data_IF_332188489388
#
_entry.id   IF_332188489388
#
_cell.length_a   1.000
_cell.length_b   1.000
_cell.length_c   1.000
_cell.angle_alpha   90.00
_cell.angle_beta   90.00
_cell.angle_gamma   90.00
#
_symmetry.space_group_name_H-M   'P 1'
#
loop_
_entity.id
_entity.type
_entity.pdbx_description
1 polymer ?
#
# COMPACT_ATOMS: atom_id res chain seq x y z
N UNK A 1 9.48 -22.83 -1.46
CA UNK A 1 9.83 -22.38 -0.07
C UNK A 1 10.37 -23.46 0.10
N UNK A 2 11.06 -23.82 1.10
CA UNK A 2 11.87 -24.37 2.02
C UNK A 2 11.73 -24.19 3.59
N UNK A 3 11.51 -25.12 4.35
CA UNK A 3 11.41 -25.05 5.71
C UNK A 3 12.62 -25.17 6.19
N UNK A 4 12.46 -24.39 7.66
CA UNK A 4 13.33 -23.42 8.17
C UNK A 4 14.58 -24.68 8.64
N UNK A 5 14.39 -25.71 8.88
CA UNK A 5 14.92 -27.23 8.59
C UNK A 5 15.87 -27.69 7.50
N UNK A 6 15.47 -26.55 6.53
CA UNK A 6 16.33 -27.46 5.28
C UNK A 6 15.49 -28.67 4.66
N UNK A 7 14.96 -29.32 5.66
CA UNK A 7 13.88 -30.82 4.56
C UNK A 7 12.52 -30.51 4.24
N UNK A 8 12.67 -30.65 2.96
CA UNK A 8 11.34 -30.64 2.02
C UNK A 8 11.26 -29.08 1.38
N UNK A 9 11.79 -28.91 0.03
CA UNK A 9 11.48 -28.27 -0.95
C UNK A 9 9.89 -28.14 -1.67
N UNK A 10 9.05 -26.77 -1.69
CA UNK A 10 8.09 -27.38 -2.70
C UNK A 10 8.21 -25.72 -3.49
N UNK A 11 7.91 -26.33 -5.12
CA UNK A 11 8.22 -25.17 -5.75
C UNK A 11 7.56 -24.83 -5.99
N UNK A 12 7.10 -23.39 -5.94
CA UNK A 12 5.23 -22.74 -6.48
C UNK A 12 4.98 -22.63 -8.03
N UNK A 13 4.20 -23.03 -8.12
CA UNK A 13 3.59 -22.85 -9.58
C UNK A 13 3.33 -21.33 -10.05
N UNK A 14 4.41 -21.34 -10.92
CA UNK A 14 4.26 -19.25 -11.24
C UNK A 14 3.58 -19.51 -12.78
N UNK A 15 3.17 -20.48 -12.93
CA UNK A 15 2.59 -21.10 -14.48
C UNK A 15 3.46 -20.57 -16.13
N UNK A 16 3.21 -20.83 -16.85
CA UNK A 16 4.38 -20.61 -18.04
C UNK A 16 4.82 -19.02 -18.10
N UNK A 17 6.07 -18.74 -18.29
CA UNK A 17 6.57 -18.09 -17.86
C UNK A 17 7.63 -18.02 -19.26
N UNK A 18 7.34 -16.77 -20.26
CA UNK A 18 7.76 -16.35 -21.00
C UNK A 18 8.65 -15.39 -21.40
N UNK A 19 9.88 -15.74 -20.30
CA UNK A 19 11.11 -14.58 -19.40
C UNK A 19 10.00 -13.33 -19.15
N UNK A 20 9.01 -13.74 -18.29
CA UNK A 20 8.73 -12.49 -17.12
C UNK A 20 9.51 -12.10 -16.10
N UNK A 21 9.33 -11.25 -15.43
CA UNK A 21 10.10 -10.61 -14.30
C UNK A 21 9.21 -11.45 -12.88
N UNK A 22 9.57 -11.64 -11.97
CA UNK A 22 9.26 -11.81 -10.71
C UNK A 22 9.80 -10.70 -9.44
N UNK A 23 9.26 -9.30 -10.36
CA UNK A 23 9.77 -8.18 -8.83
C UNK A 23 9.17 -8.01 -7.99
N UNK A 24 8.61 -8.86 -7.17
CA UNK A 24 7.71 -8.70 -5.88
C UNK A 24 7.50 -9.94 -5.09
N UNK A 25 7.65 -10.44 -4.36
CA UNK A 25 7.12 -11.45 -3.07
C UNK A 25 6.79 -11.13 -1.93
N UNK A 26 5.65 -11.66 -1.10
CA UNK A 26 5.64 -10.94 0.12
C UNK A 26 4.89 -12.51 0.62
N UNK A 27 4.33 -12.75 2.20
CA UNK A 27 3.44 -13.55 2.49
C UNK A 27 2.63 -12.76 3.09
N UNK A 28 1.64 -13.20 2.32
CA UNK A 28 -0.20 -12.78 3.10
C UNK A 28 -0.27 -13.56 4.26
N UNK A 29 -0.31 -14.34 4.61
CA UNK A 29 0.10 -14.68 6.18
C UNK A 29 0.81 -16.15 6.21
N UNK A 30 0.58 -17.24 7.24
CA UNK A 30 1.57 -18.42 7.53
C UNK A 30 1.51 -19.43 6.64
N UNK A 31 0.14 -19.45 5.40
CA UNK A 31 -0.55 -20.26 4.98
C UNK A 31 0.08 -20.11 2.81
N UNK A 32 -0.34 -18.92 2.74
CA UNK A 32 0.30 -17.77 1.60
C UNK A 32 0.91 -17.44 1.23
N UNK A 33 1.44 -17.14 -0.18
CA UNK A 33 2.80 -16.37 -0.45
C UNK A 33 1.86 -15.67 -1.78
N UNK A 34 2.15 -14.52 -1.66
CA UNK A 34 1.70 -13.30 -2.66
C UNK A 34 3.11 -13.16 -3.44
N UNK A 35 2.67 -12.84 -5.03
CA UNK A 35 4.09 -12.99 -5.56
C UNK A 35 3.24 -12.03 -6.82
N UNK A 36 4.29 -11.31 -7.93
CA UNK A 36 3.77 -10.72 -8.93
C UNK A 36 4.22 -10.81 -10.41
N UNK A 37 4.09 -11.18 -11.26
CA UNK A 37 4.90 -11.80 -12.64
C UNK A 37 4.69 -10.15 -13.32
N UNK A 38 5.42 -10.13 -14.14
CA UNK A 38 5.47 -9.19 -14.96
C UNK A 38 6.14 -8.69 -15.96
N UNK A 39 5.58 -8.59 -17.13
CA UNK A 39 6.19 -8.75 -18.81
C UNK A 39 7.45 -8.20 -19.07
N UNK A 40 8.19 -8.22 -19.60
CA UNK A 40 9.38 -7.72 -20.57
C UNK A 40 8.97 -6.14 -20.77
N UNK A 41 8.30 -5.55 -21.03
CA UNK A 41 8.39 -4.08 -21.21
C UNK A 41 7.36 -2.99 -19.71
N UNK A 42 7.55 -4.22 -18.86
CA UNK A 42 6.76 -3.60 -16.94
C UNK A 42 5.51 -3.22 -17.94
N UNK A 43 4.26 -3.38 -18.89
CA UNK A 43 3.00 -2.64 -19.47
C UNK A 43 1.92 -3.55 -18.62
N UNK A 44 2.40 -5.05 -18.10
CA UNK A 44 1.62 -5.58 -17.54
C UNK A 44 1.97 -6.64 -16.53
N UNK A 45 1.32 -6.70 -15.34
CA UNK A 45 1.88 -7.46 -13.86
C UNK A 45 0.51 -8.27 -14.03
N UNK A 46 0.82 -9.31 -13.50
CA UNK A 46 -0.45 -10.25 -12.93
C UNK A 46 -0.18 -10.67 -11.47
N UNK A 47 -0.55 -10.91 -10.14
CA UNK A 47 -1.10 -10.99 -9.15
C UNK A 47 -1.69 -12.37 -8.89
N UNK A 48 -0.25 -13.41 -8.58
CA UNK A 48 -0.94 -14.47 -7.92
C UNK A 48 -0.50 -14.58 -6.49
N UNK A 49 -1.96 -15.53 -6.01
CA UNK A 49 -1.36 -15.95 -4.36
C UNK A 49 -1.52 -17.54 -4.35
N UNK A 50 -0.32 -17.60 -3.76
CA UNK A 50 0.25 -19.59 -3.85
C UNK A 50 -0.12 -20.19 -2.49
N UNK A 51 -0.77 -21.20 -2.11
CA UNK A 51 -0.85 -21.89 -1.47
C UNK A 51 0.51 -22.98 -0.75
N UNK A 52 1.12 -22.68 0.44
CA UNK A 52 2.45 -23.11 0.82
C UNK A 52 2.90 -25.04 1.09
N UNK A 53 1.23 -25.28 0.84
CA UNK A 53 1.71 -26.78 1.14
C UNK A 53 1.38 -27.12 -0.64
N UNK A 54 0.59 -26.69 -0.80
CA UNK A 54 -0.12 -27.35 -2.23
C UNK A 54 0.94 -26.83 -3.67
N UNK A 55 1.63 -25.86 -3.13
CA UNK A 55 2.33 -25.11 -4.28
C UNK A 55 1.22 -24.42 -5.72
N UNK A 56 -0.23 -24.64 -5.22
CA UNK A 56 -0.93 -23.81 -6.49
C UNK A 56 -0.52 -22.38 -6.31
N UNK A 57 -1.49 -21.72 -7.43
CA UNK A 57 -1.45 -20.43 -7.74
C UNK A 57 -2.45 -19.89 -8.06
N UNK A 58 -3.71 -19.03 -7.53
CA UNK A 58 -4.68 -18.60 -7.78
C UNK A 58 -4.03 -17.15 -8.68
N UNK A 59 -4.48 -16.46 -9.27
CA UNK A 59 -4.28 -15.29 -10.12
C UNK A 59 -5.44 -14.28 -9.70
N UNK A 60 -5.33 -13.35 -9.08
CA UNK A 60 -6.32 -12.54 -8.24
C UNK A 60 -6.19 -11.31 -8.64
N UNK A 61 -4.91 -10.66 -9.22
CA UNK A 61 -4.97 -9.34 -9.82
C UNK A 61 -4.59 -9.14 -10.69
N UNK A 62 -4.86 -8.16 -11.63
CA UNK A 62 -4.03 -7.67 -13.00
C UNK A 62 -3.97 -6.42 -13.47
N UNK A 63 -2.88 -5.60 -13.51
CA UNK A 63 -3.45 -4.27 -14.20
C UNK A 63 -2.20 -4.31 -15.39
N UNK A 64 -2.46 -3.07 -16.27
CA UNK A 64 -1.86 -2.74 -17.90
C UNK A 64 -2.15 -1.56 -17.71
N UNK A 65 -0.91 -1.02 -18.91
CA UNK A 65 -0.65 0.59 -19.12
C UNK A 65 -0.15 -0.29 -20.43
N UNK A 66 -0.95 0.33 -21.54
CA UNK A 66 -0.29 0.02 -23.17
C UNK A 66 0.74 1.88 -23.59
N UNK A 67 1.03 2.17 -22.76
CA UNK A 67 0.96 3.99 -22.87
C UNK A 67 2.46 3.72 -22.17
N UNK A 68 2.37 3.52 -20.99
CA UNK A 68 2.95 4.05 -19.89
C UNK A 68 4.00 2.51 -19.06
N UNK A 69 5.08 2.29 -17.85
CA UNK A 69 5.50 1.54 -17.52
C UNK A 69 4.82 1.46 -16.09
N UNK A 70 4.29 -0.05 -15.61
CA UNK A 70 3.90 0.07 -14.61
C UNK A 70 4.97 -0.05 -13.25
N UNK A 71 4.97 1.06 -12.79
CA UNK A 71 6.22 1.39 -11.19
C UNK A 71 5.48 0.97 -9.92
N UNK A 72 4.38 -0.17 -9.76
CA UNK A 72 3.98 0.20 -8.59
C UNK A 72 4.20 -1.04 -8.19
N UNK A 73 5.54 -1.18 -7.97
CA UNK A 73 5.88 -2.72 -7.18
C UNK A 73 5.81 -2.65 -5.26
N UNK A 74 5.15 -3.40 -4.37
CA UNK A 74 5.25 -3.41 -3.19
C UNK A 74 4.66 -3.07 -2.27
N UNK A 75 3.50 -2.13 -2.77
CA UNK A 75 2.97 -1.20 -1.99
C UNK A 75 1.27 -2.33 -1.57
N UNK A 76 1.30 -3.15 -1.67
CA UNK A 76 -0.09 -4.02 -1.23
C UNK A 76 -0.10 -4.42 -0.31
N UNK A 77 -1.59 -4.59 0.62
CA UNK A 77 -2.02 -4.41 1.77
C UNK A 77 -3.25 -5.85 1.66
N UNK A 78 -2.73 -6.76 2.61
CA UNK A 78 -3.66 -7.68 2.58
C UNK A 78 -4.55 -7.52 3.80
N UNK A 79 -6.15 -8.07 3.62
CA UNK A 79 -7.04 -8.02 4.52
C UNK A 79 -7.23 -9.10 5.45
N UNK A 80 -7.73 -9.22 6.39
CA UNK A 80 -8.13 -10.46 7.24
C UNK A 80 -9.50 -11.22 6.52
N UNK A 81 -10.43 -10.61 5.89
CA UNK A 81 -11.22 -10.69 5.04
C UNK A 81 -10.46 -10.93 3.74
N UNK A 82 -9.45 -11.35 2.78
CA UNK A 82 -9.20 -11.31 2.24
C UNK A 82 -9.13 -10.47 0.94
N UNK A 83 -9.48 -9.05 1.00
CA UNK A 83 -9.17 -8.09 0.35
C UNK A 83 -8.09 -7.51 -0.11
N UNK A 84 -7.74 -6.90 -0.87
CA UNK A 84 -6.13 -6.46 -1.68
C UNK A 84 -6.08 -5.09 -1.74
N UNK A 85 -5.65 -4.32 -0.56
CA UNK A 85 -5.68 -2.81 -0.79
C UNK A 85 -3.92 -2.65 -1.57
N UNK A 86 -4.32 -1.76 -2.47
CA UNK A 86 -2.53 -1.36 -3.78
C UNK A 86 -2.80 -0.04 -3.72
N UNK A 87 -1.86 0.77 -4.16
CA UNK A 87 -1.52 2.20 -4.91
C UNK A 87 -1.50 2.00 -6.95
N UNK A 88 -2.47 2.42 -7.44
CA UNK A 88 -2.11 2.08 -8.46
C UNK A 88 -2.41 3.68 -9.76
N UNK A 89 -2.13 4.00 -10.75
CA UNK A 89 -1.79 4.86 -11.58
C UNK A 89 -3.07 4.58 -12.66
N UNK A 90 -3.81 3.75 -12.64
CA UNK A 90 -4.98 2.96 -13.81
C UNK A 90 -5.99 4.48 -14.08
N UNK A 91 -6.42 5.27 -13.06
CA UNK A 91 -6.84 6.91 -13.64
C UNK A 91 -5.90 7.70 -13.48
N UNK A 92 -4.78 7.40 -14.40
CA UNK A 92 -4.15 8.89 -14.37
C UNK A 92 -3.47 9.43 -13.04
N UNK A 93 -3.35 9.22 -11.90
CA UNK A 93 -2.58 9.34 -10.70
C UNK A 93 -2.39 8.36 -9.94
N UNK A 94 -1.79 8.24 -8.80
CA UNK A 94 -1.57 7.57 -8.10
C UNK A 94 -2.55 7.35 -7.03
N UNK A 95 -3.38 6.59 -6.88
CA UNK A 95 -4.59 6.27 -5.58
C UNK A 95 -4.80 5.27 -5.26
N UNK A 96 -5.61 4.91 -4.04
CA UNK A 96 -5.56 3.50 -3.08
C UNK A 96 -7.14 3.24 -4.11
N UNK A 97 -6.20 1.68 -4.46
CA UNK A 97 -7.69 1.42 -5.02
C UNK A 97 -7.66 -0.23 -4.19
N UNK A 98 -8.49 -0.66 -3.60
CA UNK A 98 -9.23 -2.25 -3.67
C UNK A 98 -9.96 -2.96 -4.05
N UNK A 99 -9.93 -4.57 -4.15
CA UNK A 99 -10.12 -5.24 -4.53
C UNK A 99 -11.30 -6.44 -3.84
N UNK A 100 -12.41 -6.58 -4.55
CA UNK A 100 -13.23 -7.60 -3.75
C UNK A 100 -12.27 -9.06 -3.28
N UNK A 101 -12.93 -9.80 -2.33
CA UNK A 101 -11.95 -11.02 -2.26
C UNK A 101 -12.38 -12.24 -3.48
N UNK A 102 -10.55 -12.78 -3.73
CA UNK A 102 -10.47 -13.37 -5.05
C UNK A 102 -10.34 -11.98 -6.31
N UNK A 103 -9.93 -10.99 -6.17
CA UNK A 103 -9.65 -9.92 -7.35
C UNK A 103 -10.60 -9.94 -8.40
N UNK A 104 -12.10 -10.37 -8.31
CA UNK A 104 -12.91 -10.32 -9.25
C UNK A 104 -13.26 -9.07 -9.78
N UNK A 105 -13.49 -8.07 -8.95
CA UNK A 105 -13.68 -6.35 -9.38
C UNK A 105 -13.00 -5.57 -7.93
N UNK A 106 -12.65 -4.55 -8.44
CA UNK A 106 -11.25 -3.49 -8.18
C UNK A 106 -12.57 -2.24 -7.70
N UNK A 107 -12.06 -0.93 -6.97
CA UNK A 107 -12.60 -0.05 -6.94
C UNK A 107 -11.90 1.24 -6.71
N UNK A 108 -11.49 2.54 -6.55
CA UNK A 108 -11.10 3.49 -6.30
C UNK A 108 -11.66 3.64 -5.16
N UNK A 109 -10.66 4.41 -4.11
CA UNK A 109 -10.73 4.71 -2.86
C UNK A 109 -10.88 6.24 -2.57
N UNK A 110 -9.44 6.64 -3.54
CA UNK A 110 -9.48 8.19 -3.28
C UNK A 110 -9.23 8.41 -4.88
N UNK A 111 -9.43 9.78 -5.43
CA UNK A 111 -9.77 10.60 -6.51
C UNK A 111 -9.28 11.76 -6.23
N UNK A 112 -9.09 12.08 -7.78
CA UNK A 112 -8.54 14.10 -7.94
C UNK A 112 -6.99 14.28 -8.41
N UNK A 113 -6.99 15.41 -9.17
CA UNK A 113 -5.86 15.53 -9.85
C UNK A 113 -4.31 15.80 -8.46
N UNK A 114 -4.39 14.78 -7.81
CA UNK A 114 -3.16 14.54 -6.69
C UNK A 114 -3.13 12.94 -6.34
N UNK A 115 -1.42 13.06 -5.76
CA UNK A 115 -1.30 11.62 -5.77
C UNK A 115 -1.09 10.98 -4.82
N UNK A 116 -1.42 10.05 -3.95
CA UNK A 116 -0.88 9.17 -2.97
C UNK A 116 0.85 8.58 -3.18
N UNK A 117 1.02 8.98 -1.83
CA UNK A 117 2.66 8.64 -2.14
C UNK A 117 2.85 7.53 -1.35
N UNK A 118 2.17 7.52 -0.07
CA UNK A 118 2.59 5.75 0.49
C UNK A 118 0.99 5.62 1.41
N UNK A 119 0.63 4.32 1.44
CA UNK A 119 -0.40 3.47 2.69
C UNK A 119 0.55 3.59 3.76
N UNK A 120 0.37 4.51 4.74
CA UNK A 120 1.35 3.83 5.98
C UNK A 120 1.01 2.95 6.82
N UNK A 121 -0.65 2.96 7.49
CA UNK A 121 -1.30 2.06 8.42
C UNK A 121 -2.83 1.59 7.83
N UNK A 122 -2.89 0.39 8.26
CA UNK A 122 -4.70 0.04 7.68
C UNK A 122 -4.89 -0.30 9.47
N UNK A 123 -6.10 0.61 10.07
CA UNK A 123 -7.09 0.09 10.53
C UNK A 123 -8.13 -0.89 10.19
N UNK A 124 -7.89 -1.81 10.67
CA UNK A 124 -9.41 -2.40 9.68
C UNK A 124 -10.56 -2.94 10.67
N UNK A 125 -10.03 -2.85 11.94
CA UNK A 125 -11.75 -3.01 13.37
C UNK A 125 -12.26 -1.64 12.98
N UNK A 126 -11.92 -0.22 12.71
CA UNK A 126 -12.15 0.81 12.53
C UNK A 126 -12.37 1.08 10.96
N UNK A 127 -12.22 0.29 10.44
CA UNK A 127 -12.12 0.11 8.82
C UNK A 127 -11.99 1.59 8.01
N UNK A 128 -10.82 2.06 8.64
CA UNK A 128 -9.57 3.27 8.20
C UNK A 128 -8.65 3.13 7.85
N UNK A 129 -7.82 3.71 6.18
CA UNK A 129 -6.84 3.39 5.81
C UNK A 129 -6.01 5.05 5.97
N UNK A 130 -4.75 4.90 6.31
CA UNK A 130 -4.07 6.79 6.87
C UNK A 130 -2.99 6.37 5.76
N UNK A 131 -2.85 7.48 4.90
CA UNK A 131 -1.72 7.10 3.64
C UNK A 131 -1.28 9.06 4.11
N UNK A 132 0.23 9.09 3.17
CA UNK A 132 0.39 10.14 2.60
C UNK A 132 0.52 11.00 1.38
N UNK A 133 -0.10 11.81 0.87
CA UNK A 133 -0.47 12.57 -0.24
C UNK A 133 -0.16 13.83 -0.19
N UNK A 134 0.05 14.63 -1.97
CA UNK A 134 0.50 15.54 -2.23
C UNK A 134 -0.99 16.56 -2.44
N UNK A 135 -2.66 15.90 -1.71
CA UNK A 135 -3.24 16.65 -2.19
C UNK A 135 -3.32 18.24 -2.24
N UNK A 136 -2.82 18.96 -1.20
CA UNK A 136 -2.60 20.44 -1.19
C UNK A 136 -1.47 21.20 -1.78
N UNK A 137 -0.68 20.47 -1.91
CA UNK A 137 0.29 21.02 -2.62
C UNK A 137 1.21 19.97 -3.37
N UNK A 138 1.47 20.06 -5.17
CA UNK A 138 2.60 19.14 -5.75
C UNK A 138 3.79 19.17 -4.82
N UNK A 139 3.86 20.18 -3.94
CA UNK A 139 5.53 20.21 -3.02
C UNK A 139 5.19 19.96 -2.00
N UNK A 140 4.41 19.42 -1.40
CA UNK A 140 3.99 18.80 0.55
C UNK A 140 3.47 17.35 0.01
N UNK A 141 4.21 16.73 0.95
CA UNK A 141 3.61 15.50 1.26
C UNK A 141 2.82 15.51 2.95
N UNK A 142 1.65 15.15 2.85
CA UNK A 142 0.51 15.98 3.91
C UNK A 142 0.43 14.78 4.67
N UNK A 143 -0.48 13.81 5.96
CA UNK A 143 -1.19 12.75 6.67
C UNK A 143 -2.44 12.74 6.12
N UNK A 144 -2.99 12.00 5.68
CA UNK A 144 -4.47 11.74 5.77
C UNK A 144 -5.34 10.15 6.32
N UNK A 145 -6.31 10.54 6.67
CA UNK A 145 -6.93 9.33 6.96
C UNK A 145 -8.75 9.18 5.91
N UNK A 146 -8.88 7.88 5.66
CA UNK A 146 -10.01 7.74 4.71
C UNK A 146 -10.58 6.50 5.21
N UNK A 147 -12.08 6.41 5.07
CA UNK A 147 -12.54 5.06 5.19
C UNK A 147 -12.53 4.15 4.21
N UNK A 148 -12.63 2.82 4.41
CA UNK A 148 -12.40 1.84 3.21
C UNK A 148 -13.47 1.73 2.23
N UNK A 149 -14.17 2.79 2.16
CA UNK A 149 -15.31 2.55 1.54
C UNK A 149 -15.41 3.92 0.89
N UNK A 150 -14.19 4.94 0.95
CA UNK A 150 -14.24 6.42 0.21
C UNK A 150 -14.79 7.55 1.39
N UNK A 151 -15.24 7.38 2.39
CA UNK A 151 -15.84 8.45 3.17
C UNK A 151 -14.76 8.86 3.61
N UNK A 152 -15.58 10.03 4.82
CA UNK A 152 -14.95 10.58 6.12
C UNK A 152 -13.26 10.76 5.79
N UNK A 153 -12.52 10.93 4.41
CA UNK A 153 -11.28 11.70 4.09
C UNK A 153 -11.13 12.86 4.89
N UNK A 154 -9.90 12.72 5.97
CA UNK A 154 -9.66 14.06 6.77
C UNK A 154 -7.62 14.19 6.66
N UNK A 155 -7.48 15.63 6.86
CA UNK A 155 -6.36 16.00 6.73
C UNK A 155 -5.77 15.74 8.56
N UNK A 156 -4.50 15.27 8.66
CA UNK A 156 -3.92 14.98 9.82
C UNK A 156 -3.15 15.89 10.26
N UNK A 157 -2.22 16.59 9.65
CA UNK A 157 -1.83 17.22 9.69
C UNK A 157 -1.43 18.71 9.42
N UNK A 158 -2.07 19.97 9.76
CA UNK A 158 -2.28 21.22 9.45
C UNK A 158 -0.99 21.96 8.74
N UNK A 159 0.34 21.36 9.56
CA UNK A 159 1.33 22.62 8.81
C UNK A 159 1.79 22.30 7.23
N UNK A 160 1.92 23.28 6.84
CA UNK A 160 2.37 23.12 5.62
C UNK A 160 4.10 22.67 5.20
N UNK A 161 4.01 21.82 4.36
CA UNK A 161 5.89 21.24 4.66
C UNK A 161 5.64 19.53 4.14
N UNK A 162 6.91 18.95 3.99
CA UNK A 162 7.12 17.68 3.82
C UNK A 162 6.54 17.06 5.34
N UNK A 163 5.82 15.64 5.46
CA UNK A 163 5.79 15.17 7.00
C UNK A 163 6.19 13.66 6.38
N UNK A 164 7.12 13.18 6.89
CA UNK A 164 7.41 11.69 7.49
C UNK A 164 6.90 11.08 8.68
N UNK A 165 5.93 10.05 8.37
CA UNK A 165 5.10 9.74 9.26
C UNK A 165 5.61 8.24 9.47
N UNK A 166 5.50 7.96 10.70
CA UNK A 166 5.79 6.72 11.50
C UNK A 166 4.48 6.25 12.36
N UNK A 167 3.47 5.62 12.21
CA UNK A 167 2.49 5.15 13.58
C UNK A 167 3.35 4.37 14.59
N UNK A 168 3.01 4.39 15.29
CA UNK A 168 3.26 3.88 16.96
C UNK A 168 2.72 2.42 17.28
N UNK A 169 3.56 1.91 18.27
CA UNK A 169 2.95 0.28 18.54
C UNK A 169 1.57 0.16 18.87
N UNK A 170 0.96 1.00 19.56
CA UNK A 170 -0.09 1.10 20.52
C UNK A 170 -1.16 1.53 19.20
N UNK A 171 -0.67 2.19 17.97
CA UNK A 171 -1.29 2.44 16.57
C UNK A 171 -2.30 3.45 17.24
N UNK A 172 -2.30 4.77 18.37
CA UNK A 172 -3.50 5.03 18.19
C UNK A 172 -2.47 6.63 18.90
N UNK A 173 -1.38 6.51 17.98
CA UNK A 173 -0.35 8.10 18.05
C UNK A 173 0.43 8.00 16.49
N UNK A 174 0.74 8.81 16.34
CA UNK A 174 1.84 8.92 15.09
C UNK A 174 3.44 9.55 15.48
N UNK A 175 4.39 9.06 15.22
CA UNK A 175 5.46 10.51 14.91
C UNK A 175 5.51 11.15 13.88
N UNK A 176 5.47 12.22 13.65
CA UNK A 176 5.69 12.84 12.54
C UNK A 176 6.66 14.05 12.51
N UNK A 177 7.49 13.51 11.50
CA UNK A 177 8.47 14.18 11.34
C UNK A 177 8.34 15.65 10.37
N UNK A 178 8.24 16.56 10.82
CA UNK A 178 7.77 17.54 9.57
C UNK A 178 9.23 18.71 9.40
N UNK A 179 9.11 19.20 8.01
CA UNK A 179 9.81 20.40 7.40
C UNK A 179 9.39 21.17 6.67
N UNK A 180 9.65 22.14 6.38
CA UNK A 180 9.46 23.23 5.51
C UNK A 180 10.57 23.85 4.71
N UNK A 181 10.35 25.14 3.67
CA UNK A 181 11.66 25.62 3.21
C UNK A 181 11.65 27.24 4.40
N UNK A 182 10.92 26.96 5.12
CA UNK A 182 11.18 28.31 6.15
C UNK A 182 10.87 27.54 7.71
N UNK A 183 10.55 25.99 7.90
CA UNK A 183 10.28 25.65 9.31
C UNK A 183 11.60 24.61 9.09
N UNK A 184 12.83 24.71 9.92
CA UNK A 184 13.45 23.55 10.59
C UNK A 184 12.65 22.15 10.66
N UNK A 185 13.42 21.34 10.75
CA UNK A 185 12.92 19.73 11.09
C UNK A 185 12.48 19.90 12.87
N UNK A 186 11.23 19.73 12.82
CA UNK A 186 10.55 19.47 13.85
C UNK A 186 9.77 17.69 14.04
N UNK A 187 10.11 17.40 15.11
CA UNK A 187 9.12 16.09 15.99
C UNK A 187 8.34 16.06 16.66
N UNK A 188 7.38 15.43 16.23
CA UNK A 188 6.12 15.60 17.52
C UNK A 188 5.57 14.27 17.29
N UNK A 189 4.86 13.68 18.25
CA UNK A 189 4.09 13.06 18.47
C UNK A 189 2.41 13.67 18.73
N UNK A 190 1.88 12.47 17.71
CA UNK A 190 0.77 13.49 17.44
C UNK A 190 -0.85 11.91 17.54
N UNK A 191 -1.98 12.83 17.73
CA UNK A 191 -2.77 11.58 17.87
C UNK A 191 -3.27 11.48 16.24
N UNK A 192 -3.90 9.58 15.96
CA UNK A 192 -4.01 9.38 15.08
C UNK A 192 -5.11 9.47 14.58
N UNK A 193 -6.13 10.04 15.52
CA UNK A 193 -7.60 10.17 15.85
C UNK A 193 -8.18 11.38 15.16
N UNK A 194 -7.42 12.49 15.76
CA UNK A 194 -7.36 13.95 15.59
C UNK A 194 -6.44 14.75 14.98
N UNK A 195 -5.15 14.45 14.79
CA UNK A 195 -3.85 14.89 14.24
C UNK A 195 -3.12 15.61 15.29
N UNK A 196 -4.09 15.95 16.70
CA UNK A 196 -3.49 17.45 17.32
C UNK A 196 -2.13 16.29 18.11
N UNK A 197 -1.29 17.46 18.09
CA UNK A 197 -0.03 17.46 19.30
C UNK A 197 -0.16 16.92 20.59
N UNK A 198 0.06 15.93 20.86
CA UNK A 198 0.44 15.54 22.10
C UNK A 198 1.44 16.17 22.80
N UNK A 199 2.80 15.71 22.20
CA UNK A 199 4.03 16.31 22.53
C UNK A 199 5.09 16.24 21.45
N UNK A 200 5.69 17.50 21.65
CA UNK A 200 6.99 18.00 20.59
C UNK A 200 8.65 17.25 21.39
N UNK A 201 9.01 16.50 20.50
CA UNK A 201 9.80 16.18 20.78
C UNK A 201 11.08 16.73 20.35
N UNK A 202 11.31 17.03 19.15
CA UNK A 202 12.55 17.73 19.08
C UNK A 202 11.89 19.38 17.67
#
# INVERSE_FOLDING_TARGET
IARIKGYGKKWIDKGQTNNDYLPWMEWVNNEKIAFLKMDRKQQNWEMFISDRVSGKSLKVLTESDENGWLDNHGQFRFLKDGKIIWISEQSGYKHIWISKHSGSSSWQITEGKWEVSKIVHINEDEETIYFTANKESIFENRFYSIKIDGSDMKLLTDERGDHSIRVTGSKSHFIDTYSSSMTPRVISLKSIYSGEIVRIIK
#
